data_IF_131836774362
#
_entry.id   IF_131836774362
#
_cell.length_a   1.000
_cell.length_b   1.000
_cell.length_c   1.000
_cell.angle_alpha   90.00
_cell.angle_beta   90.00
_cell.angle_gamma   90.00
#
_symmetry.space_group_name_H-M   'P 1'
#
loop_
_entity.id
_entity.type
_entity.pdbx_description
1 polymer ?
#
# COMPACT_ATOMS: atom_id res chain seq x y z
N UNK A 1 16.41 -9.22 -3.51
CA UNK A 1 15.83 -7.57 -3.45
C UNK A 1 14.64 -7.16 -4.31
N UNK A 2 13.28 -7.03 -3.87
CA UNK A 2 12.44 -6.15 -4.54
C UNK A 2 12.93 -4.64 -5.44
N UNK A 3 12.34 -4.41 -6.60
CA UNK A 3 12.96 -3.18 -7.54
C UNK A 3 11.62 -2.09 -6.39
N UNK A 4 12.01 -1.01 -6.22
CA UNK A 4 11.66 -0.54 -6.26
C UNK A 4 9.93 0.05 -6.27
N UNK A 5 9.53 -0.10 -7.64
CA UNK A 5 8.86 -0.64 -8.49
C UNK A 5 7.52 -1.74 -7.66
N UNK A 6 8.50 -3.02 -7.37
CA UNK A 6 7.88 -4.10 -7.55
C UNK A 6 7.47 -3.75 -5.37
N UNK A 7 8.13 -3.26 -4.73
CA UNK A 7 7.86 -2.70 -3.47
C UNK A 7 6.49 -1.63 -3.15
N UNK A 8 6.09 -0.86 -4.47
CA UNK A 8 4.76 -0.02 -4.43
C UNK A 8 3.71 -1.31 -4.83
N UNK A 9 4.27 -1.47 -5.73
CA UNK A 9 3.18 -2.92 -6.37
C UNK A 9 2.87 -3.80 -4.97
N UNK A 10 3.71 -4.02 -4.46
CA UNK A 10 3.18 -4.78 -3.14
C UNK A 10 2.56 -4.36 -2.03
N UNK A 11 2.78 -3.37 -1.69
CA UNK A 11 1.91 -2.51 -1.32
C UNK A 11 0.22 -2.03 -1.32
N UNK A 12 0.43 -1.71 -2.56
CA UNK A 12 -0.82 -1.60 -3.04
C UNK A 12 -2.11 -2.89 -3.35
N UNK A 13 -1.29 -4.23 -3.29
CA UNK A 13 -1.96 -5.52 -3.51
C UNK A 13 -2.40 -5.22 -1.74
N UNK A 14 -1.23 -5.26 -1.35
CA UNK A 14 -1.98 -5.06 0.50
C UNK A 14 -2.98 -4.34 0.71
N UNK A 15 -2.91 -3.18 0.17
CA UNK A 15 -3.96 -2.18 0.35
C UNK A 15 -5.75 -3.02 -0.06
N UNK A 16 -5.49 -3.26 -1.66
CA UNK A 16 -6.90 -3.89 -2.06
C UNK A 16 -7.05 -5.45 -1.56
N UNK A 17 -6.00 -6.18 -0.93
CA UNK A 17 -6.66 -7.48 0.09
C UNK A 17 -7.14 -7.00 0.99
N UNK A 18 -6.34 -5.81 2.21
CA UNK A 18 -7.32 -5.38 3.17
C UNK A 18 -8.56 -4.92 2.98
N UNK A 19 -8.81 -3.92 1.97
CA UNK A 19 -9.87 -3.27 1.66
C UNK A 19 -11.36 -4.48 0.89
N UNK A 20 -10.79 -5.23 0.98
CA UNK A 20 -12.01 -6.29 0.36
C UNK A 20 -12.10 -7.33 1.56
N UNK A 21 -10.83 -7.88 2.66
CA UNK A 21 -11.22 -8.81 3.55
C UNK A 21 -11.67 -8.08 4.67
N UNK A 22 -11.44 -7.09 4.88
CA UNK A 22 -11.71 -5.75 6.14
C UNK A 22 -13.43 -5.66 5.97
N UNK A 23 -13.84 -5.66 4.78
CA UNK A 23 -15.86 -5.32 4.29
C UNK A 23 -16.12 -6.97 4.05
N UNK A 24 -15.24 -7.92 5.06
CA UNK A 24 -16.33 -9.49 5.23
C UNK A 24 -15.92 -10.17 3.94
N UNK A 25 -15.21 -9.89 2.77
CA UNK A 25 -15.11 -10.60 1.57
C UNK A 25 -14.13 -11.98 2.28
N UNK A 26 -14.62 -13.08 1.19
CA UNK A 26 -13.55 -14.12 1.40
C UNK A 26 -12.54 -13.90 0.47
N UNK A 27 -11.57 -13.56 0.34
CA UNK A 27 -10.82 -13.47 -0.62
C UNK A 27 -9.19 -14.07 0.22
N UNK A 28 -8.62 -14.68 -1.27
CA UNK A 28 -7.05 -14.92 -0.82
C UNK A 28 -6.11 -13.79 -1.24
N UNK A 29 -5.36 -13.80 -0.44
CA UNK A 29 -4.29 -13.04 -1.01
C UNK A 29 -3.53 -13.74 -2.16
N UNK A 30 -3.63 -12.38 -2.76
CA UNK A 30 -2.91 -12.35 -4.18
C UNK A 30 -2.50 -11.14 -4.89
N UNK A 31 -0.86 -10.80 -5.22
CA UNK A 31 -0.11 -10.04 -5.29
C UNK A 31 0.32 -9.68 -6.55
N UNK A 32 -0.23 -8.20 -6.99
CA UNK A 32 -0.14 -7.85 -8.54
C UNK A 32 0.95 -8.18 -9.20
N UNK A 33 0.89 -8.52 -10.19
CA UNK A 33 2.28 -8.46 -11.15
C UNK A 33 2.69 -7.45 -11.12
N UNK A 34 3.85 -7.53 -10.87
CA UNK A 34 5.20 -6.30 -11.13
C UNK A 34 5.27 -5.63 -12.38
N UNK A 35 5.13 -6.97 -13.38
CA UNK A 35 5.44 -6.98 -14.80
C UNK A 35 4.29 -6.03 -15.74
N UNK A 36 3.65 -5.96 -14.86
CA UNK A 36 2.41 -5.15 -15.66
C UNK A 36 2.36 -3.73 -15.50
N UNK A 37 3.43 -3.08 -14.13
CA UNK A 37 3.31 -2.17 -13.90
C UNK A 37 4.79 -1.34 -14.15
N UNK A 38 5.17 -1.26 -15.71
CA UNK A 38 6.49 -1.61 -15.71
C UNK A 38 7.09 0.39 -15.56
N UNK A 39 6.32 1.17 -15.24
CA UNK A 39 6.86 2.56 -15.25
C UNK A 39 6.74 3.14 -13.77
N UNK A 40 6.69 4.24 -13.71
CA UNK A 40 6.49 5.01 -12.14
C UNK A 40 5.04 5.52 -11.93
N UNK A 41 4.56 6.02 -13.40
CA UNK A 41 3.29 6.49 -13.18
C UNK A 41 2.31 5.44 -13.15
N UNK A 42 2.51 4.04 -13.81
CA UNK A 42 1.80 3.16 -13.52
C UNK A 42 1.64 2.65 -12.36
N UNK A 43 2.93 2.77 -11.42
CA UNK A 43 2.91 2.33 -9.87
C UNK A 43 1.62 2.99 -9.57
N UNK A 44 2.33 4.33 -9.40
CA UNK A 44 1.44 5.40 -8.74
C UNK A 44 0.26 5.18 -8.36
N UNK A 45 -0.42 5.48 -9.93
CA UNK A 45 -1.68 5.19 -10.53
C UNK A 45 -2.26 4.08 -9.71
N UNK A 46 -1.85 2.85 -9.29
CA UNK A 46 -2.21 1.46 -9.09
C UNK A 46 -2.59 2.06 -7.71
N UNK A 47 -1.42 2.40 -6.75
CA UNK A 47 -1.18 2.62 -5.47
C UNK A 47 -2.66 3.79 -4.96
N UNK A 48 -2.46 4.69 -5.54
CA UNK A 48 -3.85 5.90 -5.53
C UNK A 48 -5.23 5.17 -5.87
N UNK A 49 -4.88 4.38 -7.04
CA UNK A 49 -6.28 3.57 -7.07
C UNK A 49 -6.84 2.76 -5.93
N UNK A 50 -5.74 2.39 -5.35
CA UNK A 50 -6.13 0.91 -4.36
C UNK A 50 -6.62 1.45 -3.41
N UNK A 51 -5.56 2.75 -2.89
CA UNK A 51 -6.09 3.61 -1.65
C UNK A 51 -7.72 3.76 -1.73
N UNK A 52 -7.72 4.92 -2.93
CA UNK A 52 -9.00 5.38 -2.92
C UNK A 52 -10.17 3.95 -2.92
N UNK A 53 -10.11 3.23 -3.65
CA UNK A 53 -11.03 2.01 -3.50
C UNK A 53 -10.94 1.84 -1.98
N UNK A 54 -10.10 1.23 -1.38
CA UNK A 54 -10.22 0.94 0.10
C UNK A 54 -10.94 2.18 1.15
N UNK A 55 -10.81 3.56 0.82
CA UNK A 55 -11.44 4.43 1.43
C UNK A 55 -12.86 4.27 0.98
N UNK A 56 -13.27 4.54 -0.67
CA UNK A 56 -14.14 3.82 -0.40
C UNK A 56 -15.44 2.75 0.23
N UNK A 57 -14.51 1.89 0.33
CA UNK A 57 -15.84 0.78 0.86
C UNK A 57 -15.43 0.90 2.33
N UNK A 58 -14.81 1.32 3.12
CA UNK A 58 -14.67 1.89 4.26
C UNK A 58 -15.97 2.82 4.34
N UNK A 59 -15.42 4.37 3.79
CA UNK A 59 -17.27 4.84 3.70
C UNK A 59 -18.17 4.52 3.68
N UNK A 60 -18.44 3.38 2.65
CA UNK A 60 -19.61 3.09 2.58
C UNK A 60 -20.52 1.68 2.99
N UNK A 61 -18.89 1.10 4.16
CA UNK A 61 -19.50 0.32 5.26
C UNK A 61 -18.84 0.80 6.50
N UNK A 62 -19.20 1.42 7.38
CA UNK A 62 -17.88 2.36 8.39
C UNK A 62 -18.08 1.24 9.80
N UNK A 63 -18.86 0.30 9.99
CA UNK A 63 -19.12 -0.50 10.53
C UNK A 63 -18.51 -1.56 10.57
N UNK A 64 -17.82 -2.22 8.66
CA UNK A 64 -16.81 -3.26 8.75
C UNK A 64 -15.82 -3.62 9.76
N UNK A 65 -15.04 -2.22 9.50
CA UNK A 65 -13.56 -1.65 10.37
C UNK A 65 -13.69 -2.56 11.69
N UNK A 66 -15.28 -1.79 12.46
CA UNK A 66 -15.51 -2.30 14.23
C UNK A 66 -15.37 -3.33 14.10
N UNK A 67 -16.32 -5.00 13.51
CA UNK A 67 -16.15 -5.45 13.15
C UNK A 67 -15.21 -6.38 12.78
N UNK A 68 -14.18 -6.11 11.86
CA UNK A 68 -13.33 -7.07 11.20
C UNK A 68 -12.20 -6.12 10.93
N UNK A 69 -11.52 -5.88 12.16
CA UNK A 69 -10.50 -4.58 12.33
C UNK A 69 -9.21 -5.37 12.16
N UNK A 70 -8.50 -6.08 12.00
CA UNK A 70 -7.50 -7.18 11.62
C UNK A 70 -7.20 -7.17 10.33
N UNK A 71 -7.29 -6.98 9.31
CA UNK A 71 -7.14 -6.20 8.18
C UNK A 71 -7.10 -5.37 8.21
N UNK A 72 -7.38 -4.46 8.45
CA UNK A 72 -7.14 -3.07 8.32
C UNK A 72 -5.63 -2.31 9.39
N UNK A 73 -5.64 -3.14 10.52
CA UNK A 73 -4.49 -3.57 11.71
C UNK A 73 -3.10 -4.03 10.70
N UNK A 74 -3.25 -5.12 9.72
CA UNK A 74 -2.41 -5.78 9.52
C UNK A 74 -1.97 -4.69 8.08
N UNK A 75 -2.42 -3.70 7.59
CA UNK A 75 -2.13 -3.21 5.84
C UNK A 75 -1.23 -2.04 6.74
N UNK A 76 -2.02 -1.40 7.93
CA UNK A 76 -1.12 -0.26 8.74
C UNK A 76 0.50 -0.51 9.02
N UNK A 77 0.10 -2.08 9.32
CA UNK A 77 1.41 -2.60 10.24
C UNK A 77 2.56 -2.59 8.64
N UNK A 78 2.04 -3.24 7.67
CA UNK A 78 2.76 -3.62 6.89
C UNK A 78 3.33 -2.47 5.96
N UNK A 79 2.30 -1.84 5.47
CA UNK A 79 2.56 -0.57 5.28
C UNK A 79 3.74 0.49 5.92
N UNK A 80 4.04 0.79 7.31
CA UNK A 80 4.58 1.32 8.34
C UNK A 80 6.00 0.35 7.88
N UNK A 81 6.00 -0.81 7.96
CA UNK A 81 7.24 -1.39 7.37
C UNK A 81 7.80 -1.28 6.21
N UNK A 82 6.92 -1.23 5.23
CA UNK A 82 7.84 -0.97 3.82
C UNK A 82 8.00 0.85 3.76
N UNK A 83 7.27 1.40 4.61
CA UNK A 83 7.83 2.88 4.54
C UNK A 83 9.12 3.07 5.42
N UNK A 84 9.37 2.45 6.45
CA UNK A 84 10.95 2.35 7.13
C UNK A 84 11.65 1.74 6.27
N UNK A 85 11.61 0.61 4.92
CA UNK A 85 12.71 0.22 4.34
C UNK A 85 12.91 0.89 3.28
N UNK A 86 11.72 1.79 2.60
CA UNK A 86 12.31 2.49 1.93
C UNK A 86 12.77 4.09 1.95
N UNK A 87 12.65 4.14 3.15
CA UNK A 87 13.56 5.56 4.06
C UNK A 87 14.88 5.11 3.56
N UNK A 88 14.92 3.94 4.53
CA UNK A 88 16.27 3.41 4.23
C UNK A 88 17.71 3.46 3.12
N UNK A 89 16.25 2.69 1.94
CA UNK A 89 17.13 2.65 0.68
C UNK A 89 17.34 4.04 0.06
N UNK A 90 16.39 4.79 0.77
CA UNK A 90 16.73 6.20 -0.29
C UNK A 90 18.48 6.83 0.55
N UNK A 91 18.13 6.61 1.73
CA UNK A 91 19.60 7.24 2.73
C UNK A 91 20.66 6.33 2.05
N UNK A 92 20.62 4.91 1.73
CA UNK A 92 21.77 3.97 1.57
C UNK A 92 22.22 4.15 0.02
N UNK A 93 21.17 4.77 -0.37
CA UNK A 93 21.42 5.37 -2.10
C UNK A 93 22.00 7.03 -2.34
N UNK A 94 22.09 7.69 -1.16
CA UNK A 94 22.37 9.04 -1.24
C UNK A 94 21.60 9.99 -0.92
N UNK A 95 20.25 9.39 -1.25
CA UNK A 95 18.88 10.55 -1.15
C UNK A 95 18.85 11.00 0.07
N UNK A 96 17.97 11.92 0.05
CA UNK A 96 17.20 12.98 1.35
C UNK A 96 15.76 12.14 0.99
N UNK A 97 14.91 11.31 2.18
CA UNK A 97 13.55 11.15 2.17
C UNK A 97 12.22 12.29 2.03
N UNK A 98 11.58 12.17 1.25
CA UNK A 98 10.45 13.22 1.28
C UNK A 98 10.07 14.23 2.23
N UNK A 99 10.19 13.27 2.78
CA UNK A 99 9.80 14.03 4.44
C UNK A 99 10.70 14.32 5.08
N UNK A 100 11.80 14.55 4.69
CA UNK A 100 13.24 15.25 5.59
C UNK A 100 13.57 16.13 4.87
N UNK A 101 12.93 16.30 3.14
CA UNK A 101 13.53 17.54 2.46
C UNK A 101 13.03 18.79 2.89
N UNK A 102 14.09 20.40 3.02
CA UNK A 102 13.22 21.39 3.29
C UNK A 102 11.79 21.32 3.07
N UNK A 103 10.92 22.29 3.32
CA UNK A 103 9.60 22.75 3.13
C UNK A 103 9.76 24.09 2.33
N UNK A 104 8.91 23.99 1.06
CA UNK A 104 9.34 24.95 0.41
C UNK A 104 8.09 26.30 0.67
#
# INVERSE_FOLDING_TARGET
>A
MRSFGAVIVHIASGDIYAGKAGMGQKVKWDEEDAAKYPTKAACVDLLKKSIASANAAIQANPEGPTKNIEPFLSVLQHSSEHYGLLVAYYRANGLVPPESRPKK
#
